data_IF_189578736481
#
_entry.id   IF_189578736481
#
_cell.length_a   1.000
_cell.length_b   1.000
_cell.length_c   1.000
_cell.angle_alpha   90.00
_cell.angle_beta   90.00
_cell.angle_gamma   90.00
#
_symmetry.space_group_name_H-M   'P 1'
#
loop_
_entity.id
_entity.type
_entity.pdbx_description
1 polymer ?
#
# COMPACT_ATOMS: atom_id res chain seq x y z
N UNK A 1 7.48 -6.04 -16.91
CA UNK A 1 6.85 -5.42 -15.28
C UNK A 1 5.38 -6.37 -15.27
N UNK A 2 4.94 -6.73 -16.14
CA UNK A 2 3.46 -7.36 -16.50
C UNK A 2 2.79 -8.45 -15.44
N UNK A 3 4.01 -8.93 -14.54
CA UNK A 3 3.65 -10.36 -13.86
C UNK A 3 3.23 -9.50 -12.32
N UNK A 4 3.61 -8.59 -12.12
CA UNK A 4 4.02 -8.35 -10.50
C UNK A 4 2.68 -7.94 -10.51
N UNK A 5 1.82 -6.75 -10.95
CA UNK A 5 0.27 -5.76 -10.78
C UNK A 5 -0.80 -7.21 -11.19
N UNK A 6 -0.34 -7.93 -11.54
CA UNK A 6 -1.51 -9.05 -12.33
C UNK A 6 -1.52 -9.87 -11.09
N UNK A 7 -0.23 -10.93 -10.03
CA UNK A 7 -0.93 -11.60 -9.39
C UNK A 7 -1.52 -10.83 -8.37
N UNK A 8 -1.23 -9.57 -7.41
CA UNK A 8 -2.14 -9.06 -7.09
C UNK A 8 -3.54 -8.83 -7.16
N UNK A 9 -3.56 -7.68 -8.37
CA UNK A 9 -4.97 -8.01 -9.04
C UNK A 9 -6.00 -9.22 -8.94
N UNK A 10 -4.83 -10.31 -9.95
CA UNK A 10 -6.14 -11.44 -10.51
C UNK A 10 -5.87 -12.49 -8.50
N UNK A 11 -5.73 -12.21 -7.64
CA UNK A 11 -5.56 -12.43 -6.11
C UNK A 11 -6.52 -12.02 -5.23
N UNK A 12 -6.95 -10.58 -6.04
CA UNK A 12 -8.09 -9.83 -5.08
C UNK A 12 -7.46 -9.34 -3.42
N UNK A 13 -5.92 -8.98 -3.48
CA UNK A 13 -5.09 -8.94 -2.81
C UNK A 13 -5.17 -10.46 -1.53
N UNK A 14 -5.85 -11.41 -1.54
CA UNK A 14 -5.55 -12.01 -0.95
C UNK A 14 -3.94 -13.07 -1.00
N UNK A 15 -3.57 -12.95 0.12
CA UNK A 15 -2.29 -13.60 0.36
C UNK A 15 -2.20 -15.20 0.02
N UNK A 16 -3.37 -16.00 0.93
CA UNK A 16 -3.65 -17.49 0.17
C UNK A 16 -3.74 -17.37 -0.89
N UNK A 17 -4.34 -17.03 -2.05
CA UNK A 17 -4.79 -16.83 -3.30
C UNK A 17 -3.66 -16.56 -4.28
N UNK A 18 -3.26 -15.65 -3.34
CA UNK A 18 -1.44 -15.44 -4.22
C UNK A 18 -0.87 -16.62 -4.57
N UNK A 19 -0.30 -17.12 -2.91
CA UNK A 19 0.39 -18.17 -2.44
C UNK A 19 0.23 -19.50 -3.87
N UNK A 20 -1.10 -19.71 -3.83
CA UNK A 20 -2.00 -20.77 -4.58
C UNK A 20 -2.05 -20.45 -5.97
N UNK A 21 -1.37 -19.85 -6.48
CA UNK A 21 -1.57 -19.18 -7.90
C UNK A 21 0.01 -19.19 -8.15
N UNK A 22 0.56 -18.92 -7.44
CA UNK A 22 2.12 -18.47 -7.65
C UNK A 22 2.88 -19.05 -6.76
N UNK A 23 3.72 -20.33 -7.79
CA UNK A 23 4.53 -21.62 -7.46
C UNK A 23 5.86 -21.12 -7.57
N UNK A 24 5.98 -19.73 -7.96
CA UNK A 24 7.78 -19.55 -8.30
C UNK A 24 7.82 -18.36 -7.05
N UNK A 25 9.33 -18.02 -7.21
CA UNK A 25 9.63 -16.85 -6.03
C UNK A 25 9.14 -15.90 -6.45
N UNK A 26 8.78 -15.22 -5.21
CA UNK A 26 8.61 -13.83 -4.90
C UNK A 26 9.79 -12.74 -4.83
N UNK A 27 10.22 -12.11 -6.30
CA UNK A 27 11.08 -11.60 -6.07
C UNK A 27 11.45 -10.48 -4.67
N UNK A 28 12.88 -10.38 -4.31
CA UNK A 28 12.87 -9.37 -2.84
C UNK A 28 12.59 -7.72 -3.74
N UNK A 29 13.01 -7.56 -4.89
CA UNK A 29 12.26 -6.20 -5.61
C UNK A 29 11.07 -5.75 -5.77
N UNK A 30 10.13 -7.06 -5.45
CA UNK A 30 9.15 -6.71 -4.94
C UNK A 30 8.45 -6.45 -4.05
N UNK A 31 8.89 -6.37 -3.10
CA UNK A 31 8.91 -6.29 -1.58
C UNK A 31 8.80 -4.71 -1.67
N UNK A 32 10.33 -4.49 -1.70
CA UNK A 32 11.27 -3.26 -2.10
C UNK A 32 10.50 -2.08 -3.23
N UNK A 33 10.09 -2.64 -3.99
CA UNK A 33 9.28 -1.50 -5.29
C UNK A 33 7.75 -1.15 -4.09
N UNK A 34 7.42 -2.14 -3.70
CA UNK A 34 5.93 -1.71 -2.92
C UNK A 34 5.90 -1.15 -1.59
N UNK A 35 7.33 -1.20 -1.06
CA UNK A 35 7.89 -0.32 0.18
C UNK A 35 8.23 1.23 -0.21
N UNK A 36 8.90 1.83 -1.19
CA UNK A 36 9.29 2.51 -1.92
C UNK A 36 8.20 3.34 -2.02
N UNK A 37 7.05 2.66 -2.97
CA UNK A 37 6.26 3.54 -3.64
C UNK A 37 4.92 3.99 -2.14
N UNK A 38 5.07 2.94 -1.26
CA UNK A 38 4.17 3.34 -0.12
C UNK A 38 5.27 4.59 0.85
N UNK A 39 6.16 4.37 0.70
CA UNK A 39 7.19 5.76 1.98
C UNK A 39 7.19 7.29 1.19
N UNK A 40 7.13 6.83 -0.47
CA UNK A 40 7.24 7.80 -1.16
C UNK A 40 6.18 8.37 -1.06
N UNK A 41 4.33 8.17 -0.55
CA UNK A 41 3.29 8.64 -0.16
C UNK A 41 3.33 9.30 0.88
N UNK A 42 3.91 8.99 1.76
CA UNK A 42 3.98 9.92 3.34
C UNK A 42 4.29 11.27 3.49
N UNK A 43 5.20 11.83 2.83
CA UNK A 43 5.32 13.27 2.82
C UNK A 43 4.03 13.70 2.22
N UNK A 44 3.07 13.29 1.14
CA UNK A 44 1.98 13.81 0.48
C UNK A 44 1.42 13.70 1.54
N UNK A 45 1.00 12.35 2.28
CA UNK A 45 0.05 12.47 3.40
C UNK A 45 -0.05 13.72 4.94
N UNK A 46 1.57 14.06 5.30
CA UNK A 46 1.89 15.13 6.18
C UNK A 46 1.38 16.67 5.61
N UNK A 47 1.41 16.18 4.15
CA UNK A 47 1.00 17.97 3.67
C UNK A 47 -0.39 18.22 3.43
N UNK A 48 -1.07 16.90 2.92
CA UNK A 48 -2.37 17.50 2.83
C UNK A 48 -3.24 17.31 4.00
N UNK A 49 -2.62 16.59 5.53
CA UNK A 49 -3.09 16.70 6.62
C UNK A 49 -2.80 18.15 7.20
N UNK A 50 -1.62 18.80 6.87
CA UNK A 50 -1.14 20.20 7.70
C UNK A 50 -2.26 21.28 7.09
N UNK A 51 -1.90 21.06 5.58
CA UNK A 51 -3.35 21.61 4.94
C UNK A 51 -4.73 21.62 5.21
N UNK A 52 -5.41 20.86 5.35
CA UNK A 52 -6.42 20.48 6.11
C UNK A 52 -6.59 21.43 7.74
N UNK A 53 -5.68 21.20 8.30
CA UNK A 53 -5.27 21.48 9.69
C UNK A 53 -5.53 22.99 9.70
N UNK A 54 -4.68 23.62 8.74
CA UNK A 54 -4.46 25.28 8.80
C UNK A 54 -5.87 25.36 8.42
N UNK A 55 -6.61 25.14 7.31
CA UNK A 55 -7.64 25.50 6.87
C UNK A 55 -8.77 25.59 7.83
N UNK A 56 -8.90 24.48 8.80
CA UNK A 56 -9.84 24.44 9.80
C UNK A 56 -9.87 25.46 10.73
N UNK A 57 -8.22 25.66 11.60
CA UNK A 57 -8.13 26.75 11.85
C UNK A 57 -8.40 28.43 11.43
N UNK A 58 -7.92 28.40 10.21
CA UNK A 58 -7.86 29.68 9.96
C UNK A 58 -9.09 30.21 9.03
N UNK A 59 -10.33 29.07 8.78
CA UNK A 59 -11.09 29.54 8.10
C UNK A 59 -12.52 28.43 8.57
N UNK A 60 -12.89 28.43 9.59
CA UNK A 60 -13.85 27.15 10.17
C UNK A 60 -14.93 26.98 9.51
N UNK A 61 -15.72 28.42 8.50
CA UNK A 61 -16.74 28.34 8.25
C UNK A 61 -16.92 28.07 6.59
N UNK A 62 -15.61 27.37 6.20
CA UNK A 62 -14.95 27.15 4.42
C UNK A 62 -15.26 26.16 4.38
N UNK A 63 -16.76 25.20 4.47
CA UNK A 63 -16.98 24.19 4.58
C UNK A 63 -16.94 23.41 3.11
N UNK A 64 -17.04 24.49 2.03
CA UNK A 64 -16.59 23.54 0.81
C UNK A 64 -15.67 23.34 0.57
N UNK A 65 -14.71 24.53 0.89
CA UNK A 65 -13.09 24.14 0.75
C UNK A 65 -12.35 23.25 1.52
N UNK A 66 -13.03 23.03 2.93
CA UNK A 66 -12.24 21.80 3.74
C UNK A 66 -13.15 20.32 3.48
N UNK A 67 -14.41 20.25 2.71
CA UNK A 67 -14.84 19.01 2.66
C UNK A 67 -13.87 18.69 1.00
N UNK A 68 -13.50 19.70 0.32
CA UNK A 68 -12.56 19.05 -1.36
C UNK A 68 -11.07 18.82 -0.59
N UNK A 69 -10.44 19.76 0.54
CA UNK A 69 -9.21 18.91 1.08
C UNK A 69 -9.43 17.53 1.58
N UNK A 70 -10.65 17.22 2.25
CA UNK A 70 -10.73 16.56 2.67
C UNK A 70 -10.75 15.10 1.98
N UNK A 71 -11.46 15.59 0.79
CA UNK A 71 -11.23 14.54 -0.36
C UNK A 71 -9.72 13.80 -0.86
N UNK A 72 -9.43 15.33 -0.76
CA UNK A 72 -7.94 14.95 -1.01
C UNK A 72 -6.95 14.03 -0.72
N UNK A 73 -7.09 14.67 0.71
CA UNK A 73 -6.20 13.73 1.81
C UNK A 73 -6.83 12.17 1.64
N UNK A 74 -8.03 11.83 1.71
CA UNK A 74 -8.86 10.57 1.57
C UNK A 74 -7.97 9.79 -0.20
N UNK A 75 -8.15 10.40 -1.28
CA UNK A 75 -7.21 10.24 -2.58
C UNK A 75 -5.76 9.93 -1.53
N UNK A 76 -4.54 10.48 -1.04
CA UNK A 76 -3.96 9.73 -0.71
C UNK A 76 -3.84 8.94 -0.03
N UNK A 77 -4.73 9.31 1.41
CA UNK A 77 -4.57 8.11 2.19
C UNK A 77 -4.82 6.62 1.85
N UNK A 78 -6.01 6.07 0.11
CA UNK A 78 -5.97 5.45 -0.34
C UNK A 78 -5.29 4.83 -1.21
N UNK A 79 -4.29 5.92 -1.73
CA UNK A 79 -2.96 5.64 -2.51
C UNK A 79 -2.05 4.72 -1.89
N UNK A 80 -1.62 5.30 -0.69
CA UNK A 80 -0.49 4.61 0.29
C UNK A 80 -1.34 3.13 0.71
N UNK A 81 -2.67 2.95 1.33
CA UNK A 81 -3.38 1.88 1.56
C UNK A 81 -3.05 1.02 0.79
N UNK A 82 -2.84 1.39 -0.52
CA UNK A 82 -3.02 0.36 -1.68
C UNK A 82 -1.56 -0.10 -2.05
N UNK A 83 -0.50 0.80 -1.53
CA UNK A 83 0.89 0.10 -1.95
C UNK A 83 1.10 -0.33 -0.28
N UNK A 84 0.26 0.15 0.88
CA UNK A 84 0.99 -1.01 1.39
C UNK A 84 -0.16 -2.54 1.95
N UNK A 85 -1.00 -2.34 1.45
CA UNK A 85 -1.51 -4.28 0.62
C UNK A 85 -0.59 -4.79 -0.17
N UNK A 86 -0.24 -4.15 -0.83
CA UNK A 86 0.88 -4.69 -2.14
C UNK A 86 2.12 -5.46 -1.34
N UNK A 87 2.66 -4.33 -0.44
CA UNK A 87 4.37 -4.75 0.22
C UNK A 87 3.61 -6.07 1.24
N UNK A 88 2.79 -6.07 1.64
CA UNK A 88 1.93 -7.13 3.01
C UNK A 88 1.73 -8.60 1.99
N UNK A 89 1.05 -8.23 0.95
CA UNK A 89 0.32 -8.91 -0.12
C UNK A 89 2.05 -10.03 -0.44
N UNK A 90 3.16 -9.59 -1.07
CA UNK A 90 4.16 -10.16 -1.61
C UNK A 90 5.09 -10.49 0.06
N UNK A 91 5.06 -9.44 0.80
CA UNK A 91 5.98 -10.29 1.91
C UNK A 91 5.55 -11.36 2.39
N UNK A 92 3.70 -11.41 2.52
CA UNK A 92 3.22 -12.53 2.92
C UNK A 92 3.21 -14.00 1.97
N UNK A 93 3.15 -13.72 0.87
CA UNK A 93 3.69 -14.54 -0.25
C UNK A 93 4.89 -15.78 0.19
N UNK A 94 5.99 -14.53 0.16
CA UNK A 94 6.97 -14.99 0.34
C UNK A 94 7.21 -15.92 1.85
N UNK A 95 6.99 -15.66 2.77
CA UNK A 95 6.85 -15.84 3.62
C UNK A 95 6.55 -17.52 3.93
N UNK A 96 5.32 -17.52 2.90
CA UNK A 96 4.71 -18.71 3.29
C UNK A 96 5.29 -20.00 2.14
N UNK A 97 6.34 -19.24 0.61
CA UNK A 97 6.81 -19.89 0.28
C UNK A 97 8.38 -20.82 0.78
N UNK A 98 8.58 -19.62 1.88
CA UNK A 98 10.00 -20.07 2.59
C UNK A 98 9.61 -20.91 3.83
N UNK A 99 8.34 -20.98 4.45
CA UNK A 99 7.64 -21.69 5.30
C UNK A 99 7.75 -22.90 4.92
N UNK A 100 7.39 -22.92 3.50
CA UNK A 100 7.02 -24.48 2.73
C UNK A 100 8.24 -25.07 2.13
N UNK A 101 9.31 -24.65 2.36
CA UNK A 101 10.74 -25.06 1.77
C UNK A 101 11.31 -24.99 3.17
N UNK A 102 11.46 -24.75 4.15
CA UNK A 102 12.77 -24.77 5.13
C UNK A 102 12.21 -24.92 6.53
N UNK A 103 10.11 -24.92 6.46
CA UNK A 103 9.75 -25.09 7.67
C UNK A 103 9.63 -23.81 8.68
N UNK A 104 10.53 -22.94 8.30
CA UNK A 104 10.88 -21.57 9.01
C UNK A 104 10.71 -20.60 7.87
N UNK A 105 11.01 -18.85 8.58
CA UNK A 105 10.92 -17.84 7.74
C UNK A 105 11.76 -16.79 8.51
N UNK A 106 12.91 -16.03 8.19
CA UNK A 106 13.05 -14.90 9.51
C UNK A 106 12.94 -13.76 8.67
N UNK A 107 11.94 -13.58 7.97
CA UNK A 107 11.04 -12.08 7.01
C UNK A 107 10.33 -11.67 7.95
#
# INVERSE_FOLDING_TARGET
MAREARLFTSSAGSVVRGYLKFRANIPPRWIRNARRSRKAIEPEIANAFHSLKRLRVDRPRARVEIGKVQRELRSVLDRWELAYRKENFYRGIRILLELQREGSSSL
#
